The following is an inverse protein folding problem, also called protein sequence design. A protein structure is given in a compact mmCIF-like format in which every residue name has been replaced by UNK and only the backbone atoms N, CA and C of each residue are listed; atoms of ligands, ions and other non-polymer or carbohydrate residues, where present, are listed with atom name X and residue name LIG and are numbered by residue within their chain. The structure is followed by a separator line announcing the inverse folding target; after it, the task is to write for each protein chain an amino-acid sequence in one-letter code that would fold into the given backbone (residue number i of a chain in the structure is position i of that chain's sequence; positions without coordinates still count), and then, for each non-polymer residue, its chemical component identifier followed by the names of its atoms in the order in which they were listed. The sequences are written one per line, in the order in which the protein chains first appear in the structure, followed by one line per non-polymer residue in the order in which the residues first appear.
data_IF_058480560338
#
_entry.id   IF_058480560338
#
_cell.length_a   1.000
_cell.length_b   1.000
_cell.length_c   1.000
_cell.angle_alpha   90.00
_cell.angle_beta   90.00
_cell.angle_gamma   90.00
#
_symmetry.space_group_name_H-M   'P 1'
#
loop_
_entity.id
_entity.type
_entity.pdbx_description
1 polymer ?
#
# COMPACT_ATOMS: atom_id res chain seq x y z
N UNK A 1 -6.44 4.21 -23.77
CA UNK A 1 -5.34 4.52 -24.42
C UNK A 1 -4.36 5.54 -23.17
N UNK A 2 -2.45 4.92 -23.41
CA UNK A 2 -2.12 5.29 -22.68
C UNK A 2 -1.79 7.05 -22.57
N UNK A 3 -1.96 7.92 -21.50
CA UNK A 3 -2.51 9.50 -21.94
C UNK A 3 -1.67 10.12 -21.61
N UNK A 4 -0.10 9.76 -21.73
CA UNK A 4 1.20 10.41 -21.65
C UNK A 4 2.40 9.34 -22.02
N UNK A 5 3.49 9.59 -22.54
CA UNK A 5 4.76 8.76 -22.28
C UNK A 5 5.68 9.31 -21.09
N UNK A 6 5.20 10.25 -20.16
CA UNK A 6 5.42 10.79 -19.10
C UNK A 6 5.09 10.34 -18.06
N UNK A 7 4.91 10.11 -16.94
CA UNK A 7 4.05 9.96 -15.27
C UNK A 7 3.51 11.13 -15.43
N UNK A 8 2.32 10.80 -14.75
CA UNK A 8 1.47 12.31 -14.77
C UNK A 8 2.42 12.75 -13.10
N UNK A 9 2.74 14.22 -13.40
CA UNK A 9 3.45 14.63 -12.13
C UNK A 9 2.39 14.87 -11.14
N UNK A 10 1.22 15.15 -11.54
CA UNK A 10 0.25 15.31 -10.09
C UNK A 10 -0.13 13.70 -9.76
N UNK A 11 0.46 12.52 -10.47
CA UNK A 11 -0.11 11.04 -9.87
C UNK A 11 -1.50 10.77 -9.81
N UNK A 12 -1.98 11.24 -11.24
CA UNK A 12 -3.78 11.26 -11.06
C UNK A 12 -3.52 9.88 -11.85
N UNK A 13 -4.79 8.52 -11.32
CA UNK A 13 -4.52 7.01 -12.09
C UNK A 13 -6.05 7.64 -12.83
N UNK A 14 -5.50 7.36 -14.52
CA UNK A 14 -6.73 6.99 -15.61
C UNK A 14 -7.44 5.16 -15.23
N UNK A 15 -8.55 5.17 -14.82
CA UNK A 15 -9.28 3.88 -14.38
C UNK A 15 -9.45 2.86 -15.79
N UNK A 16 -9.08 3.81 -16.96
CA UNK A 16 -9.20 2.85 -18.30
C UNK A 16 -8.01 1.96 -18.89
N UNK A 17 -6.74 2.74 -17.85
CA UNK A 17 -5.21 2.44 -18.27
C UNK A 17 -4.83 1.15 -17.30
N UNK A 18 -5.90 1.23 -16.33
CA UNK A 18 -5.32 0.49 -14.77
C UNK A 18 -4.43 -0.88 -15.26
N UNK A 19 -5.41 -1.55 -16.22
CA UNK A 19 -4.35 -3.11 -16.34
C UNK A 19 -3.33 -3.11 -17.04
N UNK A 20 -2.53 -1.81 -17.68
CA UNK A 20 -1.10 -1.73 -18.14
C UNK A 20 -0.06 -1.36 -16.84
N UNK A 21 -1.28 -1.01 -15.89
CA UNK A 21 0.62 -0.68 -14.94
C UNK A 21 0.59 -2.33 -14.08
N UNK A 22 0.43 -3.28 -14.57
CA UNK A 22 0.28 -4.54 -13.94
C UNK A 22 1.44 -5.06 -14.32
N UNK A 23 2.56 -5.30 -13.67
CA UNK A 23 3.87 -5.64 -14.24
C UNK A 23 3.73 -6.91 -13.49
N UNK A 24 4.86 -8.03 -14.40
CA UNK A 24 5.20 -9.37 -14.15
C UNK A 24 5.24 -9.96 -12.84
N UNK A 25 6.01 -8.85 -11.92
CA UNK A 25 6.44 -9.23 -10.43
C UNK A 25 5.36 -8.53 -9.57
N UNK A 26 3.98 -8.65 -10.03
CA UNK A 26 2.84 -8.16 -8.44
C UNK A 26 3.01 -9.06 -7.84
N UNK A 27 2.18 -9.22 -6.63
CA UNK A 27 1.63 -9.76 -5.98
C UNK A 27 0.61 -11.08 -6.44
N UNK A 28 -0.42 -10.66 -7.46
CA UNK A 28 -1.32 -11.32 -8.05
C UNK A 28 -2.12 -11.58 -7.23
N UNK A 29 -2.23 -10.62 -6.15
CA UNK A 29 -3.49 -10.99 -5.36
C UNK A 29 -4.89 -10.17 -6.38
N UNK A 30 -4.52 -9.59 -7.20
CA UNK A 30 -5.34 -8.64 -8.34
C UNK A 30 -5.14 -9.92 -9.92
N UNK A 31 -6.07 -10.71 -10.57
CA UNK A 31 -5.91 -11.13 -11.63
C UNK A 31 -5.74 -9.94 -13.01
N UNK A 32 -5.77 -10.44 -14.03
CA UNK A 32 -5.51 -9.83 -15.04
C UNK A 32 -6.96 -9.03 -15.66
N UNK A 33 -7.95 -9.66 -15.08
CA UNK A 33 -9.04 -9.21 -15.48
C UNK A 33 -9.44 -7.96 -14.64
N UNK A 34 -8.38 -7.77 -13.24
CA UNK A 34 -8.88 -6.72 -11.95
C UNK A 34 -9.74 -7.16 -11.18
N UNK A 35 -9.95 -8.49 -10.86
CA UNK A 35 -10.36 -9.56 -9.93
C UNK A 35 -9.69 -9.67 -8.58
N UNK A 36 -10.30 -9.50 -7.23
CA UNK A 36 -9.30 -9.54 -6.27
C UNK A 36 -9.51 -11.14 -5.66
N UNK A 37 -8.76 -11.74 -6.09
CA UNK A 37 -7.89 -13.47 -5.64
C UNK A 37 -8.07 -13.92 -4.04
N UNK A 38 -9.05 -13.84 -3.15
CA UNK A 38 -8.55 -14.12 -1.97
C UNK A 38 -7.28 -15.33 -1.69
N UNK A 39 -7.66 -16.13 -1.94
CA UNK A 39 -6.33 -17.84 -1.40
C UNK A 39 -4.99 -17.02 -2.01
N UNK A 40 -4.69 -15.59 -3.31
CA UNK A 40 -3.69 -15.12 -3.21
C UNK A 40 -2.98 -14.32 -2.45
N UNK A 41 -4.13 -14.00 -1.59
CA UNK A 41 -4.35 -12.80 -0.75
C UNK A 41 -3.80 -13.64 1.05
N UNK A 42 -4.17 -14.66 0.99
CA UNK A 42 -4.01 -15.45 2.04
C UNK A 42 -2.68 -15.85 2.09
N UNK A 43 -1.92 -16.19 1.14
CA UNK A 43 -0.77 -16.99 0.52
C UNK A 43 0.48 -16.10 0.85
N UNK A 44 -0.22 -15.11 0.90
CA UNK A 44 1.07 -13.71 1.70
C UNK A 44 1.17 -14.19 2.61
N UNK A 45 0.78 -13.98 3.70
CA UNK A 45 0.76 -14.45 4.96
C UNK A 45 0.90 -16.21 5.32
N UNK A 46 0.31 -16.74 5.01
CA UNK A 46 1.07 -18.32 5.17
C UNK A 46 2.09 -18.58 4.64
N UNK A 47 2.79 -17.82 3.06
CA UNK A 47 4.14 -18.10 3.47
C UNK A 47 4.81 -17.35 3.91
N UNK A 48 4.73 -16.36 4.18
CA UNK A 48 5.92 -15.14 4.77
C UNK A 48 5.70 -14.88 6.31
N UNK A 49 4.38 -14.89 7.06
CA UNK A 49 4.84 -14.98 8.16
C UNK A 49 5.11 -16.40 9.05
N UNK A 50 6.49 -16.05 9.19
CA UNK A 50 7.11 -17.23 9.96
C UNK A 50 6.67 -17.68 11.00
N UNK A 51 6.30 -16.15 12.25
CA UNK A 51 5.15 -16.26 13.22
C UNK A 51 3.50 -16.79 12.93
N UNK A 52 3.15 -16.75 11.88
CA UNK A 52 1.64 -17.39 11.35
C UNK A 52 0.55 -16.56 12.38
N UNK A 53 0.95 -14.77 12.98
CA UNK A 53 0.18 -14.28 13.66
C UNK A 53 -0.57 -13.04 12.78
N UNK A 54 -0.67 -13.57 11.49
CA UNK A 54 -1.54 -12.43 10.45
C UNK A 54 -0.97 -11.33 10.45
N UNK A 55 0.92 -11.08 10.87
CA UNK A 55 1.94 -9.91 10.47
C UNK A 55 2.38 -10.39 9.60
N UNK A 56 3.32 -9.09 8.92
CA UNK A 56 4.39 -8.91 8.42
C UNK A 56 5.46 -8.11 8.79
N UNK A 57 6.68 -8.50 8.46
CA UNK A 57 7.72 -7.70 8.82
C UNK A 57 8.36 -7.23 8.09
N UNK A 58 9.04 -6.28 7.94
CA UNK A 58 10.23 -5.91 6.86
C UNK A 58 10.78 -6.40 6.38
N UNK A 59 11.48 -7.18 7.01
CA UNK A 59 11.87 -8.26 5.89
C UNK A 59 11.12 -9.84 5.53
N UNK A 60 10.09 -10.04 5.86
CA UNK A 60 9.03 -10.70 5.49
C UNK A 60 8.71 -10.20 3.78
N UNK A 61 8.37 -9.31 3.98
CA UNK A 61 7.92 -8.52 3.30
C UNK A 61 9.20 -8.08 1.94
N UNK A 62 10.00 -8.01 2.40
CA UNK A 62 11.35 -8.24 1.25
C UNK A 62 11.28 -9.73 0.65
N UNK A 63 11.41 -10.31 1.33
CA UNK A 63 11.83 -12.06 1.06
C UNK A 63 10.59 -12.18 0.10
N UNK A 64 9.14 -11.74 0.48
CA UNK A 64 8.14 -12.00 -0.78
C UNK A 64 8.25 -11.68 -1.81
N UNK A 65 8.79 -9.95 -1.88
CA UNK A 65 9.29 -8.86 -3.08
C UNK A 65 9.92 -10.14 -3.62
N UNK A 66 11.22 -10.76 -2.81
CA UNK A 66 12.20 -11.32 -3.87
C UNK A 66 11.87 -12.66 -4.37
N UNK A 67 10.92 -13.41 -3.68
CA UNK A 67 10.01 -14.57 -4.81
C UNK A 67 9.47 -13.90 -5.28
N UNK A 68 8.77 -13.15 -5.36
CA UNK A 68 7.91 -12.64 -6.79
C UNK A 68 8.94 -12.11 -8.13
N UNK A 69 9.78 -11.88 -7.49
CA UNK A 69 10.85 -10.90 -9.05
C UNK A 69 11.23 -11.98 -10.03
N UNK A 70 10.36 -11.56 -11.37
CA UNK A 70 10.81 -12.52 -12.71
C UNK A 70 12.21 -11.57 -13.02
N UNK A 71 12.60 -12.77 -13.36
CA UNK A 71 14.27 -12.59 -13.85
C UNK A 71 14.95 -11.77 -14.99
N UNK A 72 13.56 -11.09 -15.79
CA UNK A 72 13.75 -10.69 -16.95
C UNK A 72 12.94 -9.27 -16.71
N UNK A 73 12.49 -8.65 -15.46
CA UNK A 73 11.79 -7.55 -15.43
C UNK A 73 12.40 -6.78 -14.15
N UNK A 74 13.60 -5.86 -14.63
CA UNK A 74 14.17 -4.43 -14.30
C UNK A 74 13.38 -3.33 -13.35
N UNK A 75 12.23 -2.99 -14.19
CA UNK A 75 10.93 -2.35 -14.22
C UNK A 75 10.15 -2.28 -12.90
N UNK A 76 9.62 -4.31 -13.40
CA UNK A 76 8.53 -4.33 -12.78
C UNK A 76 9.42 -4.62 -10.68
N UNK A 77 11.20 -4.83 -11.32
CA UNK A 77 11.31 -5.08 -9.59
C UNK A 77 10.92 -3.79 -9.16
N UNK A 78 11.61 -2.56 -9.78
CA UNK A 78 11.49 -0.78 -8.97
C UNK A 78 10.18 -0.62 -8.53
N UNK A 79 9.17 -1.07 -9.75
CA UNK A 79 7.70 -0.81 -9.30
C UNK A 79 7.24 -1.62 -8.01
N UNK A 80 7.85 -2.92 -8.25
CA UNK A 80 7.25 -3.84 -7.10
C UNK A 80 7.63 -3.67 -5.48
N UNK A 81 9.18 -2.91 -5.64
CA UNK A 81 10.11 -1.99 -4.70
C UNK A 81 9.42 -1.13 -3.94
N UNK A 82 8.53 -0.22 -4.83
CA UNK A 82 8.17 1.03 -4.69
C UNK A 82 7.02 1.04 -3.92
N UNK A 83 5.92 -0.14 -4.40
CA UNK A 83 4.56 -0.37 -4.07
C UNK A 83 4.83 -1.17 -2.73
N UNK A 84 5.91 -1.99 -2.09
CA UNK A 84 5.41 -2.69 -1.21
C UNK A 84 6.29 -1.37 -0.25
N UNK A 85 7.36 -0.89 -0.31
CA UNK A 85 8.12 0.10 0.58
C UNK A 85 7.22 1.32 1.13
N UNK A 86 6.03 1.62 -0.50
CA UNK A 86 5.30 2.83 0.42
C UNK A 86 3.70 2.12 1.46
N UNK A 87 3.21 0.86 1.02
CA UNK A 87 2.32 0.50 1.55
C UNK A 87 3.03 0.27 3.04
N UNK A 88 4.46 -0.47 2.95
CA UNK A 88 5.33 -0.52 4.72
C UNK A 88 4.84 1.03 5.59
N UNK A 89 5.53 2.08 4.54
CA UNK A 89 5.41 3.46 5.43
C UNK A 89 3.96 3.61 5.89
N UNK A 90 3.03 3.08 4.99
CA UNK A 90 1.57 3.40 5.35
C UNK A 90 0.88 2.90 6.57
N UNK A 91 1.40 1.66 6.81
CA UNK A 91 0.57 0.52 7.06
C UNK A 91 1.49 -0.32 8.36
N UNK A 92 2.75 0.14 8.21
CA UNK A 92 3.37 -0.01 9.34
C UNK A 92 3.32 0.48 10.87
N UNK A 93 2.85 -0.78 11.63
CA UNK A 93 2.49 0.08 13.39
C UNK A 93 3.84 -1.33 13.87
N UNK A 94 4.39 -0.90 14.73
CA UNK A 94 5.87 -1.29 15.81
C UNK A 94 6.13 -2.66 15.12
N UNK A 95 6.14 -1.76 13.47
CA UNK A 95 7.47 -2.63 12.91
C UNK A 95 6.76 -3.67 11.73
N UNK A 96 5.22 -3.85 12.17
CA UNK A 96 4.52 -5.33 11.40
C UNK A 96 3.22 -4.09 10.78
N UNK A 97 2.98 -4.90 9.39
CA UNK A 97 1.92 -4.68 8.88
C UNK A 97 0.46 -5.62 9.21
N UNK A 98 -0.56 -5.27 9.18
CA UNK A 98 -1.24 -6.16 9.97
C UNK A 98 -2.24 -6.32 8.97
N UNK A 99 -2.62 -8.07 8.72
CA UNK A 99 -3.24 -8.63 7.80
C UNK A 99 -4.39 -7.38 7.55
N UNK A 100 -5.19 -7.55 8.16
CA UNK A 100 -6.50 -6.52 8.38
C UNK A 100 -6.51 -5.18 7.48
N UNK A 101 -5.08 -4.57 8.01
CA UNK A 101 -4.95 -3.11 7.16
C UNK A 101 -4.15 -3.42 5.56
N UNK A 102 -3.75 -4.29 5.20
CA UNK A 102 -3.20 -4.75 4.22
C UNK A 102 -4.58 -5.38 3.19
N UNK A 103 -5.39 -5.48 3.79
CA UNK A 103 -7.00 -6.04 3.21
C UNK A 103 -7.55 -4.90 2.46
N UNK A 104 -7.79 -3.64 3.85
CA UNK A 104 -7.98 -2.41 3.81
C UNK A 104 -7.39 -1.96 2.46
N UNK A 105 -6.24 -1.50 2.21
CA UNK A 105 -5.58 -1.09 1.02
C UNK A 105 -6.15 -1.95 -0.34
N UNK A 106 -6.74 -3.18 -0.46
CA UNK A 106 -7.25 -3.95 -2.09
C UNK A 106 -8.63 -3.49 -1.93
N UNK A 107 -9.30 -3.58 -0.95
CA UNK A 107 -10.77 -3.17 -0.84
C UNK A 107 -10.80 -1.66 -0.97
N UNK A 108 -10.28 -1.09 -0.70
CA UNK A 108 -10.28 0.67 -0.32
C UNK A 108 -11.11 1.56 0.76
N UNK A 109 -11.30 0.65 1.27
CA UNK A 109 -11.89 1.12 2.70
C UNK A 109 -10.59 2.12 3.46
N UNK A 110 -9.32 1.65 3.07
CA UNK A 110 -8.40 2.30 4.20
C UNK A 110 -8.08 3.78 4.02
N UNK A 111 -8.46 4.45 2.64
CA UNK A 111 -8.21 5.26 2.23
C UNK A 111 -9.14 6.33 2.41
N UNK A 112 -10.60 5.92 2.88
CA UNK A 112 -12.22 6.49 3.44
C UNK A 112 -11.43 6.62 4.60
N UNK A 113 -11.05 5.62 5.60
CA UNK A 113 -11.13 5.87 7.26
C UNK A 113 -9.75 7.14 7.27
N UNK A 114 -8.50 7.16 6.63
CA UNK A 114 -7.72 7.82 6.41
C UNK A 114 -8.63 9.87 5.85
N UNK A 115 -8.98 9.46 5.20
CA UNK A 115 -9.91 11.08 4.65
C UNK A 115 -10.83 11.46 6.25
N UNK A 116 -11.46 10.35 6.67
CA UNK A 116 -11.68 10.73 7.90
C UNK A 116 -11.20 11.49 9.14
N UNK A 117 -10.96 10.36 8.87
CA UNK A 117 -9.29 10.58 10.73
C UNK A 117 -8.54 12.12 10.20
N UNK A 118 -8.22 12.52 9.20
CA UNK A 118 -7.80 13.74 8.42
C UNK A 118 -8.93 14.66 8.84
N UNK A 119 -10.35 14.49 8.41
CA UNK A 119 -11.41 15.64 8.40
C UNK A 119 -11.77 15.95 9.87
N UNK A 120 -12.04 14.96 11.21
CA UNK A 120 -12.10 14.71 12.25
C UNK A 120 -11.31 15.79 13.26
N UNK A 121 -9.67 16.13 12.45
CA UNK A 121 -8.92 16.12 13.31
C UNK A 121 -7.88 15.84 13.90
N UNK A 122 -8.63 14.05 14.39
CA UNK A 122 -7.22 12.89 14.85
C UNK A 122 -6.13 12.63 14.02
N UNK A 123 -6.30 13.02 12.84
CA UNK A 123 -4.89 12.39 12.05
C UNK A 123 -4.50 10.68 11.74
N UNK A 124 -3.86 10.79 10.94
CA UNK A 124 -3.65 9.12 10.44
C UNK A 124 -2.63 8.81 11.99
N UNK A 125 -2.40 7.85 12.37
CA UNK A 125 -1.39 7.13 13.81
C UNK A 125 -0.75 5.98 13.17
N UNK A 126 -0.91 5.81 11.96
CA UNK A 126 0.12 4.56 11.46
C UNK A 126 0.94 4.69 10.51
N UNK A 127 2.12 3.93 10.33
CA UNK A 127 2.79 4.08 9.49
C UNK A 127 3.93 4.79 9.51
N UNK A 128 4.97 4.64 8.83
CA UNK A 128 6.37 5.95 9.36
C UNK A 128 6.29 7.49 8.55
N UNK A 129 5.99 8.51 9.20
CA UNK A 129 5.97 9.85 8.79
C UNK A 129 4.26 10.13 7.94
N UNK A 130 3.73 9.35 7.99
CA UNK A 130 1.96 9.48 7.42
C UNK A 130 1.26 9.67 8.32
N UNK A 131 1.65 9.19 10.11
CA UNK A 131 0.86 8.95 11.20
C UNK A 131 1.36 10.48 12.38
N UNK A 132 1.90 10.97 11.69
CA UNK A 132 2.99 12.39 12.44
C UNK A 132 3.16 13.19 11.68
N UNK A 133 2.41 14.80 12.34
CA UNK A 133 2.52 15.91 11.12
C UNK A 133 3.21 16.29 10.25
N UNK A 134 4.11 15.27 9.42
CA UNK A 134 5.21 15.45 8.42
C UNK A 134 4.81 15.96 6.98
N UNK A 135 3.49 15.86 6.54
CA UNK A 135 3.27 15.94 4.68
C UNK A 135 1.62 17.19 5.16
N UNK A 136 1.94 18.03 4.80
CA UNK A 136 0.92 19.10 4.09
C UNK A 136 -0.43 18.98 4.79
N UNK A 137 -0.51 19.29 6.39
CA UNK A 137 -1.79 19.16 6.93
C UNK A 137 -1.78 20.70 7.89
N UNK A 138 -2.03 21.56 7.59
CA UNK A 138 -2.20 22.53 8.69
C UNK A 138 -3.45 22.59 9.11
N UNK A 139 -4.17 21.88 10.35
CA UNK A 139 -4.51 22.57 11.44
C UNK A 139 -4.05 22.58 12.73
N UNK A 140 -3.23 22.86 13.54
CA UNK A 140 -3.15 23.66 14.90
C UNK A 140 -5.27 24.10 14.88
N UNK A 141 -5.85 23.05 16.38
CA UNK A 141 -7.00 23.84 17.01
C UNK A 141 -6.69 24.22 17.79
N UNK A 142 -6.43 25.29 18.07
CA UNK A 142 -6.14 26.54 18.74
C UNK A 142 -7.33 26.62 19.82
N UNK A 143 -7.59 25.56 20.80
CA UNK A 143 -8.89 25.65 21.90
C UNK A 143 -8.82 27.17 22.24
N UNK A 144 -10.26 27.50 21.80
CA UNK A 144 -10.43 28.41 22.74
C UNK A 144 -11.33 28.16 24.13
N UNK A 145 -10.99 28.25 24.77
CA UNK A 145 -11.80 28.13 26.41
C UNK A 145 -12.06 29.50 26.44
N UNK A 146 -13.92 29.27 26.16
CA UNK A 146 -14.35 30.02 26.49
C UNK A 146 -15.82 29.93 27.05
#
# INVERSE_FOLDING_TARGET
MQHSYLPDPFFRLYVDGMHKAKHGSDSGVYDSEGRFVPQRFEDIFANCSARKDNTLTFREVFDLMSRNRCAVDPFGWLASFFEWVTTWMLLADDGKVHKEDLRRVYDGSLFWDIREKRRSGEGWKQGWGLGGDGFIGYRKRIGIHL
#
